data_IF_221235388815
#
_entry.id   IF_221235388815
#
_cell.length_a   1.000
_cell.length_b   1.000
_cell.length_c   1.000
_cell.angle_alpha   90.00
_cell.angle_beta   90.00
_cell.angle_gamma   90.00
#
_symmetry.space_group_name_H-M   'P 1'
#
loop_
_entity.id
_entity.type
_entity.pdbx_description
1 polymer ?
#
# COMPACT_ATOMS: atom_id res chain seq x y z
N UNK A 1 52.03 -22.17 11.60
CA UNK A 1 51.19 -21.61 12.18
C UNK A 1 50.42 -20.34 11.56
N UNK A 2 51.24 -19.60 10.93
CA UNK A 2 51.15 -18.18 10.32
C UNK A 2 49.98 -18.06 9.39
N UNK A 3 50.24 -19.45 8.16
CA UNK A 3 49.48 -19.54 6.87
C UNK A 3 48.10 -19.71 7.52
N UNK A 4 47.76 -20.71 8.44
CA UNK A 4 46.45 -20.64 8.46
C UNK A 4 45.63 -19.74 9.26
N UNK A 5 45.92 -18.68 9.85
CA UNK A 5 45.34 -17.58 10.33
C UNK A 5 45.08 -16.61 9.29
N UNK A 6 45.86 -16.62 8.41
CA UNK A 6 45.90 -15.41 7.42
C UNK A 6 44.90 -15.69 6.66
N UNK A 7 44.79 -17.37 6.03
CA UNK A 7 43.24 -17.79 5.72
C UNK A 7 41.99 -17.86 6.16
N UNK A 8 41.93 -17.98 7.73
CA UNK A 8 40.58 -17.35 8.72
C UNK A 8 40.37 -16.12 8.39
N UNK A 9 41.33 -15.34 8.75
CA UNK A 9 41.17 -14.03 8.57
C UNK A 9 40.43 -13.26 7.18
N UNK A 10 41.01 -14.05 6.26
CA UNK A 10 40.37 -13.40 4.27
C UNK A 10 38.88 -14.17 4.89
N UNK A 11 38.77 -15.76 5.34
CA UNK A 11 37.42 -16.10 5.19
C UNK A 11 36.37 -14.92 5.67
N UNK A 12 37.17 -14.60 7.02
CA UNK A 12 35.81 -14.07 7.93
C UNK A 12 35.46 -12.64 7.59
N UNK A 13 36.62 -12.11 6.39
CA UNK A 13 36.22 -10.47 6.20
C UNK A 13 35.53 -11.08 5.40
N UNK A 14 35.51 -11.50 4.39
CA UNK A 14 34.78 -12.21 2.98
C UNK A 14 33.34 -12.32 3.30
N UNK A 15 32.87 -13.06 4.53
CA UNK A 15 31.46 -13.60 5.41
C UNK A 15 30.96 -12.32 5.55
N UNK A 16 32.12 -11.34 6.21
CA UNK A 16 31.33 -10.32 6.79
C UNK A 16 30.40 -9.18 5.79
N UNK A 17 31.42 -9.11 4.39
CA UNK A 17 31.32 -8.26 3.64
C UNK A 17 29.88 -8.55 2.67
N UNK A 18 29.89 -10.38 2.71
CA UNK A 18 29.01 -10.91 2.17
C UNK A 18 27.58 -10.37 3.08
N UNK A 19 27.40 -10.59 4.43
CA UNK A 19 26.58 -10.62 5.26
C UNK A 19 25.99 -9.18 4.82
N UNK A 20 26.87 -7.83 5.22
CA UNK A 20 26.61 -6.64 5.26
C UNK A 20 25.83 -5.96 3.67
N UNK A 21 26.46 -6.63 2.80
CA UNK A 21 25.79 -6.32 1.52
C UNK A 21 24.41 -7.10 0.99
N UNK A 22 24.17 -7.83 1.81
CA UNK A 22 22.77 -8.65 1.84
C UNK A 22 21.78 -8.05 2.38
N UNK A 23 22.15 -7.58 3.44
CA UNK A 23 21.52 -6.41 4.86
C UNK A 23 21.31 -5.19 4.27
N UNK A 24 22.28 -4.75 3.75
CA UNK A 24 22.22 -3.12 3.54
C UNK A 24 21.74 -3.25 1.92
N UNK A 25 21.39 -3.88 0.99
CA UNK A 25 21.06 -4.35 -0.62
C UNK A 25 19.23 -3.78 -0.19
N UNK A 26 19.09 -4.81 0.78
CA UNK A 26 17.20 -4.64 0.15
C UNK A 26 16.65 -3.36 1.26
N UNK A 27 17.32 -2.98 2.17
CA UNK A 27 17.10 -1.47 2.65
C UNK A 27 17.64 -0.39 2.34
N UNK A 28 18.44 -0.24 1.23
CA UNK A 28 18.59 0.93 0.63
C UNK A 28 18.21 0.98 -0.72
N UNK A 29 17.36 0.05 -1.22
CA UNK A 29 16.73 -0.38 -2.20
C UNK A 29 15.35 0.19 -2.09
N UNK A 30 15.08 -0.40 -0.74
CA UNK A 30 13.49 -0.17 -0.19
C UNK A 30 13.24 1.65 -0.01
N UNK A 31 14.56 1.84 1.09
CA UNK A 31 14.91 3.52 1.19
C UNK A 31 14.78 4.12 -0.23
N UNK A 32 15.88 3.61 -1.32
CA UNK A 32 15.61 4.70 -2.49
C UNK A 32 14.41 4.71 -3.22
N UNK A 33 14.07 3.21 -3.42
CA UNK A 33 12.13 3.28 -3.68
C UNK A 33 11.54 4.38 -3.10
N UNK A 34 11.51 4.47 -2.02
CA UNK A 34 10.40 5.33 -1.10
C UNK A 34 11.01 6.77 -1.35
N UNK A 35 12.05 6.88 -1.50
CA UNK A 35 11.89 8.53 -2.00
C UNK A 35 11.89 8.97 -3.22
N UNK A 36 12.09 7.93 -3.76
CA UNK A 36 11.85 8.23 -5.65
C UNK A 36 10.49 8.24 -5.60
N UNK A 37 9.69 7.34 -5.43
CA UNK A 37 8.19 6.90 -5.46
C UNK A 37 7.70 7.62 -4.11
N UNK A 38 7.93 8.76 -3.96
CA UNK A 38 6.54 9.28 -2.99
C UNK A 38 4.87 9.05 -3.26
N UNK A 39 4.99 8.87 -1.51
CA UNK A 39 4.94 8.86 -0.53
C UNK A 39 5.73 7.73 0.28
N UNK A 40 6.65 7.54 1.53
CA UNK A 40 7.37 6.44 1.73
C UNK A 40 6.76 5.14 1.23
N UNK A 41 7.42 4.29 0.87
CA UNK A 41 7.34 3.04 0.17
C UNK A 41 7.65 2.03 1.71
N UNK A 42 6.50 1.45 2.41
CA UNK A 42 6.35 0.28 3.41
C UNK A 42 4.79 -0.29 2.80
N UNK A 43 5.82 -1.63 2.03
CA UNK A 43 5.05 -2.39 0.76
C UNK A 43 4.22 -3.15 2.17
N UNK A 44 3.41 -2.87 2.54
CA UNK A 44 2.19 -3.92 3.68
C UNK A 44 2.83 -4.79 4.07
N UNK A 45 2.51 -5.43 5.08
CA UNK A 45 3.04 -6.64 5.98
C UNK A 45 4.00 -7.57 5.85
N UNK A 46 5.09 -7.67 4.88
CA UNK A 46 6.14 -8.48 3.92
C UNK A 46 7.19 -7.53 4.70
N UNK A 47 7.15 -6.17 4.63
CA UNK A 47 8.31 -5.28 4.82
C UNK A 47 8.28 -5.45 6.45
N UNK A 48 7.90 -5.11 7.53
CA UNK A 48 7.24 -5.68 8.57
C UNK A 48 7.71 -6.50 9.29
N UNK A 49 7.89 -7.77 8.53
CA UNK A 49 8.80 -8.77 8.69
C UNK A 49 9.95 -9.27 8.08
N UNK A 50 10.54 -8.57 7.07
CA UNK A 50 11.66 -9.24 6.86
C UNK A 50 12.78 -7.74 6.81
N UNK A 51 12.52 -6.59 7.41
CA UNK A 51 13.44 -5.37 8.14
C UNK A 51 13.96 -6.07 9.34
N UNK A 52 13.36 -6.19 10.32
CA UNK A 52 13.57 -6.87 11.33
C UNK A 52 14.55 -7.87 11.08
N UNK A 53 14.98 -9.10 10.32
CA UNK A 53 15.49 -9.70 9.72
C UNK A 53 16.88 -9.34 9.03
N UNK A 54 16.84 -8.35 8.31
CA UNK A 54 17.87 -7.69 7.95
C UNK A 54 18.49 -6.71 8.83
N UNK A 55 17.58 -6.05 9.40
CA UNK A 55 18.72 -5.10 10.83
C UNK A 55 19.24 -6.29 11.68
N UNK A 56 19.09 -7.18 12.15
CA UNK A 56 19.40 -8.33 12.90
C UNK A 56 20.83 -9.07 12.31
N UNK A 57 20.75 -8.88 11.13
CA UNK A 57 21.67 -9.49 10.51
C UNK A 57 23.13 -8.53 10.11
N UNK A 58 22.82 -7.21 10.13
CA UNK A 58 23.86 -5.71 9.72
C UNK A 58 24.07 -5.69 11.39
N UNK A 59 23.02 -5.77 12.29
CA UNK A 59 23.67 -5.54 13.62
C UNK A 59 25.15 -6.72 14.36
N UNK A 60 24.73 -7.77 13.65
CA UNK A 60 25.26 -8.88 13.87
C UNK A 60 26.80 -8.50 13.24
N UNK A 61 26.82 -7.93 11.61
CA UNK A 61 28.04 -7.86 11.01
C UNK A 61 28.49 -6.99 11.84
N UNK A 62 27.88 -5.59 12.37
CA UNK A 62 28.82 -4.65 12.94
C UNK A 62 29.39 -5.08 14.08
N UNK A 63 28.60 -5.97 15.10
CA UNK A 63 29.62 -6.40 16.11
C UNK A 63 30.10 -7.57 15.79
N UNK A 64 30.19 -8.17 15.03
CA UNK A 64 31.31 -9.02 14.67
C UNK A 64 33.01 -8.27 14.19
N UNK A 65 32.37 -7.05 13.91
CA UNK A 65 33.75 -5.79 12.95
C UNK A 65 34.28 -5.18 14.25
N UNK A 66 33.39 -4.90 14.78
CA UNK A 66 33.44 -3.99 16.60
C UNK A 66 34.76 -5.20 17.00
N UNK A 67 34.39 -6.28 17.08
CA UNK A 67 35.14 -7.27 18.05
C UNK A 67 36.63 -7.39 17.33
N UNK A 68 36.20 -8.02 16.21
CA UNK A 68 37.73 -7.94 15.57
C UNK A 68 38.26 -6.53 15.75
N UNK A 69 37.70 -5.61 15.98
CA UNK A 69 38.80 -4.65 16.04
C UNK A 69 39.22 -4.27 17.16
N UNK A 70 38.27 -4.42 18.04
CA UNK A 70 38.79 -4.29 19.29
C UNK A 70 39.64 -5.38 20.29
N UNK A 71 39.58 -6.22 19.39
CA UNK A 71 40.71 -7.83 19.96
C UNK A 71 41.79 -6.96 19.19
N UNK A 72 41.99 -6.51 18.41
CA UNK A 72 43.33 -5.77 17.60
C UNK A 72 44.22 -5.31 18.16
N UNK A 73 43.35 -3.95 18.66
CA UNK A 73 43.96 -3.13 19.45
C UNK A 73 44.17 -2.53 20.83
N UNK A 74 43.21 -3.30 21.51
CA UNK A 74 42.87 -2.55 23.08
C UNK A 74 43.27 -3.72 24.12
N UNK A 75 43.88 -3.77 25.44
CA UNK A 75 44.26 -4.42 26.31
C UNK A 75 43.11 -5.17 27.13
N UNK A 76 42.78 -6.26 27.59
CA UNK A 76 41.57 -6.69 28.10
C UNK A 76 40.49 -5.96 29.10
N UNK A 77 41.37 -5.25 29.34
CA UNK A 77 40.94 -4.69 30.92
C UNK A 77 39.59 -2.95 30.45
N UNK A 78 39.76 -3.07 29.20
CA UNK A 78 39.08 -1.47 28.50
C UNK A 78 38.41 -1.53 27.62
N UNK A 79 37.77 -2.72 27.64
CA UNK A 79 36.68 -3.22 26.24
C UNK A 79 35.56 -2.56 26.27
N UNK A 80 35.01 -1.67 26.29
CA UNK A 80 34.04 -0.46 26.45
C UNK A 80 32.61 -1.06 26.26
N UNK A 81 31.84 -1.30 27.11
CA UNK A 81 30.42 -1.43 27.00
C UNK A 81 29.57 -1.31 25.87
N UNK A 82 30.48 -1.29 24.39
CA UNK A 82 29.57 -1.39 22.77
C UNK A 82 28.19 -2.34 22.95
N UNK A 83 28.23 -3.27 23.81
CA UNK A 83 27.25 -4.40 23.45
C UNK A 83 25.93 -3.12 24.22
N UNK A 84 26.30 -2.79 24.96
CA UNK A 84 24.79 -1.66 25.40
C UNK A 84 24.46 -0.70 24.45
N UNK A 85 25.22 -0.31 23.52
CA UNK A 85 24.86 0.51 22.18
C UNK A 85 24.06 -0.11 21.33
N UNK A 86 24.31 -1.15 21.02
CA UNK A 86 24.03 -2.41 20.04
C UNK A 86 22.70 -2.49 20.02
N UNK A 87 22.60 -3.41 21.28
CA UNK A 87 21.10 -3.89 22.22
C UNK A 87 19.92 -2.34 22.31
N UNK A 88 20.43 -1.43 22.29
CA UNK A 88 19.47 -0.21 22.34
C UNK A 88 19.20 0.50 20.29
N UNK A 89 20.44 -0.18 19.45
CA UNK A 89 20.05 0.20 18.03
C UNK A 89 19.18 -0.84 18.14
N UNK A 90 19.46 -2.00 18.00
CA UNK A 90 18.36 -3.53 18.31
C UNK A 90 16.98 -3.22 18.63
N UNK A 91 16.76 -2.89 19.78
CA UNK A 91 15.45 -2.36 20.81
C UNK A 91 14.78 -1.65 19.49
N UNK A 92 15.51 -0.22 19.39
CA UNK A 92 14.70 0.79 18.16
C UNK A 92 14.43 0.65 17.09
N UNK A 93 15.23 -0.32 16.39
CA UNK A 93 14.98 -0.99 15.29
C UNK A 93 13.30 -1.98 15.58
N UNK A 94 14.08 -3.11 16.71
CA UNK A 94 12.79 -3.80 16.60
C UNK A 94 11.07 -3.00 16.92
N UNK A 95 11.53 -1.80 18.11
CA UNK A 95 10.12 -1.17 18.31
C UNK A 95 9.73 -0.69 16.83
N UNK A 96 10.21 -0.32 16.23
CA UNK A 96 10.05 0.30 15.03
C UNK A 96 9.21 -0.29 13.87
N UNK A 97 9.26 -1.99 14.06
CA UNK A 97 9.05 -2.94 13.19
C UNK A 97 7.86 -3.54 13.60
N UNK A 98 8.14 -4.13 15.63
CA UNK A 98 6.79 -4.57 16.23
C UNK A 98 5.77 -3.47 16.13
N UNK A 99 5.94 -1.83 16.76
CA UNK A 99 4.65 -0.85 16.69
C UNK A 99 3.71 -1.10 15.42
N UNK A 100 3.97 -1.53 14.70
CA UNK A 100 2.90 -1.54 13.43
C UNK A 100 2.75 -2.55 13.21
N UNK A 101 3.44 -3.73 13.68
CA UNK A 101 2.76 -4.77 14.02
C UNK A 101 1.91 -5.40 14.77
N UNK A 102 2.17 -4.50 16.12
CA UNK A 102 1.53 -4.37 16.95
C UNK A 102 0.15 -3.93 16.81
N UNK A 103 -0.11 -2.82 16.12
CA UNK A 103 -1.15 -1.92 15.84
C UNK A 103 -1.46 -2.60 15.09
N UNK A 104 -1.38 -3.37 13.82
CA UNK A 104 -2.54 -4.43 13.18
C UNK A 104 -2.49 -5.82 13.82
N UNK A 105 -1.99 -6.76 14.68
CA UNK A 105 -2.48 -7.57 15.78
C UNK A 105 -3.48 -7.34 16.33
N UNK A 106 -3.29 -5.85 17.14
CA UNK A 106 -4.43 -5.57 18.22
C UNK A 106 -5.36 -4.66 17.62
N UNK A 107 -5.17 -3.93 16.28
CA UNK A 107 -6.52 -3.12 15.79
C UNK A 107 -7.36 -4.36 15.68
N UNK A 108 -8.00 -3.71 16.37
CA UNK A 108 -9.45 -4.60 16.09
C UNK A 108 -10.45 -4.61 14.75
N UNK A 109 -9.69 -3.90 13.91
CA UNK A 109 -10.33 -4.15 12.74
C UNK A 109 -10.62 -5.22 11.89
N UNK A 110 -11.74 -5.86 11.87
CA UNK A 110 -12.07 -6.74 11.55
C UNK A 110 -11.34 -7.54 10.36
N UNK A 111 -11.11 -9.01 10.55
CA UNK A 111 -10.78 -9.17 9.16
C UNK A 111 -11.34 -9.37 7.41
N UNK A 112 -11.27 -8.23 6.76
CA UNK A 112 -11.63 -8.05 5.68
C UNK A 112 -13.26 -7.96 5.81
N UNK A 113 -13.89 -7.13 5.47
CA UNK A 113 -15.20 -7.11 5.64
C UNK A 113 -15.96 -8.13 4.57
N UNK A 114 -16.78 -9.38 4.90
CA UNK A 114 -17.46 -10.22 3.91
C UNK A 114 -17.87 -9.84 2.70
N UNK A 115 -18.14 -8.51 3.00
CA UNK A 115 -19.28 -7.86 2.13
C UNK A 115 -18.13 -7.79 0.54
N UNK A 116 -16.59 -7.16 0.87
CA UNK A 116 -16.07 -7.07 -0.15
C UNK A 116 -16.04 -8.51 -1.12
N UNK A 117 -16.26 -9.36 -0.76
CA UNK A 117 -16.18 -10.58 -1.51
C UNK A 117 -17.63 -10.41 -1.62
N UNK A 118 -18.45 -10.45 -1.28
CA UNK A 118 -20.18 -10.70 -2.35
C UNK A 118 -20.48 -9.78 -2.88
N UNK A 119 -19.78 -7.87 -3.14
CA UNK A 119 -19.51 -7.42 -3.59
C UNK A 119 -19.03 -7.94 -4.92
N UNK A 120 -17.89 -8.38 -5.14
CA UNK A 120 -17.17 -8.67 -5.61
C UNK A 120 -17.69 -10.59 -6.52
N UNK A 121 -18.26 -10.87 -5.92
CA UNK A 121 -19.16 -12.20 -6.44
C UNK A 121 -20.05 -11.91 -7.34
N UNK A 122 -21.09 -10.84 -6.90
CA UNK A 122 -22.22 -10.38 -7.17
C UNK A 122 -22.21 -9.60 -8.98
N UNK A 123 -20.41 -8.80 -8.90
CA UNK A 123 -20.55 -8.15 -9.55
C UNK A 123 -19.64 -8.82 -10.98
N UNK A 124 -19.16 -9.55 -10.51
CA UNK A 124 -18.83 -11.08 -11.52
C UNK A 124 -20.15 -11.64 -12.11
N UNK A 125 -21.10 -12.08 -11.49
CA UNK A 125 -22.34 -12.37 -11.95
C UNK A 125 -23.08 -11.28 -12.89
N UNK A 126 -22.91 -9.62 -12.18
CA UNK A 126 -23.84 -9.14 -12.96
C UNK A 126 -23.32 -7.96 -14.10
N UNK A 127 -21.89 -8.45 -14.26
CA UNK A 127 -21.20 -7.11 -15.19
C UNK A 127 -20.84 -8.03 -15.90
N UNK A 128 -21.19 -7.47 -17.54
CA UNK A 128 -20.57 -7.96 -18.81
C UNK A 128 -18.49 -7.35 -19.18
N UNK A 129 -18.20 -8.85 -19.72
CA UNK A 129 -16.78 -8.11 -20.30
C UNK A 129 -16.77 -7.07 -20.65
N UNK A 130 -15.29 -6.56 -20.41
CA UNK A 130 -15.20 -5.13 -20.80
C UNK A 130 -15.37 -3.94 -19.63
N UNK A 131 -16.93 -4.23 -19.12
CA UNK A 131 -17.48 -3.23 -18.23
C UNK A 131 -16.37 -2.59 -16.90
N UNK A 132 -16.71 -1.40 -16.52
CA UNK A 132 -15.83 -0.58 -15.38
C UNK A 132 -16.93 -0.85 -13.87
N UNK A 133 -15.57 -1.31 -13.52
CA UNK A 133 -16.16 -0.92 -11.49
C UNK A 133 -15.24 0.41 -11.20
N UNK A 134 -15.94 1.33 -10.88
CA UNK A 134 -15.87 2.14 -10.13
C UNK A 134 -15.41 2.14 -8.65
N UNK A 135 -14.46 1.96 -8.18
CA UNK A 135 -14.30 1.76 -6.68
C UNK A 135 -13.80 3.65 -5.89
N UNK A 136 -14.53 3.78 -4.99
CA UNK A 136 -13.76 4.92 -4.24
C UNK A 136 -12.78 4.56 -3.20
N UNK A 137 -11.72 5.65 -3.24
CA UNK A 137 -10.92 5.36 -2.11
C UNK A 137 -10.20 4.13 -1.66
N UNK A 138 -9.82 3.55 -0.58
CA UNK A 138 -9.56 2.50 0.22
C UNK A 138 -10.03 1.40 -0.61
N UNK A 139 -11.30 1.02 -0.84
CA UNK A 139 -11.59 -0.41 -0.81
C UNK A 139 -10.67 -0.77 -2.67
N UNK A 140 -9.89 -0.28 -3.27
CA UNK A 140 -9.43 -1.03 -4.48
C UNK A 140 -8.46 -1.87 -3.72
N UNK A 141 -8.13 -1.77 -3.20
CA UNK A 141 -6.88 -2.78 -3.14
C UNK A 141 -7.65 -4.55 -2.39
N UNK A 142 -8.50 -4.20 -1.61
CA UNK A 142 -9.00 -5.26 -0.96
C UNK A 142 -9.97 -6.18 -1.83
N UNK A 143 -10.69 -5.39 -3.00
CA UNK A 143 -11.45 -5.35 -4.23
C UNK A 143 -11.30 -6.00 -5.07
N UNK A 144 -10.05 -5.74 -5.52
CA UNK A 144 -9.04 -6.58 -6.57
C UNK A 144 -8.89 -7.53 -6.68
N UNK A 145 -8.57 -7.90 -5.36
CA UNK A 145 -8.08 -9.83 -4.89
C UNK A 145 -9.64 -10.16 -5.09
N UNK A 146 -10.69 -9.85 -4.68
CA UNK A 146 -11.83 -10.47 -4.66
C UNK A 146 -12.63 -10.47 -6.35
N UNK A 147 -12.61 -9.23 -6.77
CA UNK A 147 -12.85 -9.15 -7.98
C UNK A 147 -11.96 -10.47 -8.83
N UNK A 148 -10.46 -10.58 -8.69
CA UNK A 148 -9.95 -11.76 -9.58
C UNK A 148 -9.98 -12.79 -9.19
N UNK A 149 -10.51 -13.21 -8.15
CA UNK A 149 -11.12 -14.38 -7.62
C UNK A 149 -12.66 -14.96 -8.09
N UNK A 150 -13.39 -13.66 -7.86
CA UNK A 150 -14.88 -14.10 -8.90
C UNK A 150 -14.57 -14.18 -9.68
N UNK A 151 -13.66 -13.91 -10.90
CA UNK A 151 -13.44 -13.90 -12.51
C UNK A 151 -14.23 -12.87 -13.00
N UNK A 152 -14.39 -11.84 -12.41
CA UNK A 152 -14.70 -10.37 -13.27
C UNK A 152 -13.71 -9.93 -14.18
N UNK A 153 -14.14 -9.98 -15.45
CA UNK A 153 -13.54 -9.51 -16.68
C UNK A 153 -13.81 -7.64 -17.14
N UNK A 154 -13.80 -7.45 -16.21
CA UNK A 154 -14.21 -5.53 -16.50
C UNK A 154 -12.83 -5.02 -16.28
N UNK A 155 -12.61 -3.69 -16.17
CA UNK A 155 -11.68 -3.11 -15.50
C UNK A 155 -12.34 -1.99 -14.50
N UNK A 156 -11.26 -2.08 -13.26
CA UNK A 156 -11.28 -1.80 -12.13
C UNK A 156 -10.86 -0.03 -12.16
N UNK A 157 -11.69 0.87 -12.06
CA UNK A 157 -11.14 2.31 -11.90
C UNK A 157 -11.40 2.63 -10.73
N UNK A 158 -10.15 3.77 -10.40
CA UNK A 158 -10.59 4.38 -9.11
C UNK A 158 -10.48 6.01 -9.03
N UNK A 159 -11.36 6.54 -7.87
CA UNK A 159 -11.13 7.86 -7.44
C UNK A 159 -10.91 8.21 -6.01
N UNK A 160 -10.15 8.99 -6.08
CA UNK A 160 -9.29 9.76 -7.30
C UNK A 160 -8.12 8.52 -7.96
N UNK A 161 -8.12 9.01 -9.27
CA UNK A 161 -7.06 8.07 -10.38
C UNK A 161 -6.04 7.93 -10.24
N UNK A 162 -5.12 8.50 -9.49
CA UNK A 162 -4.06 8.20 -9.41
C UNK A 162 -3.54 7.44 -8.44
N UNK A 163 -4.77 6.64 -7.98
CA UNK A 163 -4.91 5.79 -6.62
C UNK A 163 -4.14 3.69 -7.49
N UNK A 164 -4.69 4.43 -8.69
CA UNK A 164 -4.59 3.17 -9.92
C UNK A 164 -3.61 2.80 -9.79
N UNK A 165 -2.78 3.17 -9.82
CA UNK A 165 -0.93 3.15 -9.44
C UNK A 165 -0.54 3.22 -8.22
N UNK A 166 -0.84 3.10 -7.46
CA UNK A 166 -0.54 3.22 -5.72
C UNK A 166 -1.66 2.99 -4.84
N UNK A 167 -1.62 1.18 -4.23
CA UNK A 167 -2.55 1.52 -3.67
C UNK A 167 -1.74 1.43 -2.15
N UNK A 168 -2.30 2.07 -0.72
CA UNK A 168 -2.38 2.02 0.22
C UNK A 168 -1.76 2.72 1.04
N UNK A 169 -1.57 4.19 0.26
CA UNK A 169 -1.23 5.53 1.36
C UNK A 169 -1.85 6.61 0.33
N UNK A 170 -3.22 6.90 1.25
CA UNK A 170 -4.31 8.13 0.94
C UNK A 170 -4.34 8.82 1.87
N UNK A 171 -4.21 10.23 1.94
CA UNK A 171 -4.17 11.06 3.02
C UNK A 171 -5.43 12.10 2.17
N UNK A 172 -6.66 11.92 2.56
CA UNK A 172 -7.66 12.03 1.75
C UNK A 172 -8.10 13.63 2.50
N UNK A 173 -7.04 14.07 3.73
CA UNK A 173 -7.52 15.85 3.92
C UNK A 173 -6.46 16.23 2.97
N UNK A 174 -5.60 15.86 2.07
CA UNK A 174 -4.56 16.73 1.29
C UNK A 174 -5.01 16.52 -0.28
N UNK A 175 -6.17 15.47 -0.29
CA UNK A 175 -6.98 15.45 -1.45
C UNK A 175 -8.05 16.46 -1.23
N UNK A 176 -8.94 16.58 -0.33
CA UNK A 176 -9.17 17.46 -0.11
C UNK A 176 -9.09 19.20 -0.17
N UNK A 177 -7.42 19.06 0.46
CA UNK A 177 -6.91 20.84 0.30
C UNK A 177 -6.34 20.83 -1.08
N UNK A 178 -6.69 19.82 -1.98
CA UNK A 178 -6.13 20.28 -3.81
C UNK A 178 -7.62 20.29 -4.40
N UNK A 179 -8.40 21.13 -4.44
CA UNK A 179 -9.85 21.07 -4.95
C UNK A 179 -9.49 20.99 -6.39
N UNK A 180 -8.55 21.57 -7.03
CA UNK A 180 -8.36 21.29 -8.20
C UNK A 180 -7.60 20.88 -9.36
N UNK A 181 -6.94 19.61 -8.08
CA UNK A 181 -6.66 18.08 -8.68
C UNK A 181 -8.08 17.57 -8.37
N UNK A 182 -8.48 17.49 -7.33
CA UNK A 182 -9.54 16.51 -7.74
C UNK A 182 -10.97 16.91 -8.58
N UNK A 183 -11.05 17.89 -8.68
CA UNK A 183 -11.76 18.35 -9.79
C UNK A 183 -11.33 17.83 -11.31
N UNK A 184 -10.04 18.18 -11.45
CA UNK A 184 -9.46 17.38 -12.96
C UNK A 184 -9.76 15.58 -12.39
N UNK A 185 -9.32 15.53 -11.88
CA UNK A 185 -9.05 13.94 -11.73
C UNK A 185 -10.85 13.66 -11.93
N UNK A 186 -12.07 14.11 -10.99
CA UNK A 186 -13.23 14.02 -11.70
C UNK A 186 -13.66 13.99 -12.80
N UNK A 187 -13.38 15.05 -13.81
CA UNK A 187 -13.23 15.16 -14.94
C UNK A 187 -12.73 13.61 -15.80
N UNK A 188 -11.47 13.28 -15.39
CA UNK A 188 -10.69 12.37 -16.12
C UNK A 188 -11.82 11.20 -15.95
N UNK A 189 -12.65 10.60 -14.57
CA UNK A 189 -13.47 9.70 -14.46
C UNK A 189 -15.03 9.69 -15.67
N UNK A 190 -14.98 11.08 -15.57
CA UNK A 190 -16.68 11.53 -15.85
C UNK A 190 -16.43 11.34 -17.71
N UNK A 191 -15.07 11.65 -17.91
CA UNK A 191 -14.19 11.11 -19.62
C UNK A 191 -14.32 9.61 -19.76
N UNK A 192 -13.74 8.86 -19.12
CA UNK A 192 -13.84 7.41 -19.19
C UNK A 192 -15.34 7.10 -18.66
N UNK A 193 -16.21 7.45 -17.99
CA UNK A 193 -17.52 7.04 -17.90
C UNK A 193 -18.14 7.08 -19.43
N UNK A 194 -17.98 8.16 -19.69
CA UNK A 194 -18.73 8.98 -21.15
C UNK A 194 -17.83 7.88 -22.47
N UNK A 195 -16.84 7.70 -22.32
CA UNK A 195 -16.09 6.48 -23.15
C UNK A 195 -16.84 4.85 -23.57
N UNK A 196 -17.17 4.82 -21.91
CA UNK A 196 -17.94 3.38 -21.67
C UNK A 196 -19.42 3.78 -22.25
N UNK A 197 -19.50 4.16 -21.68
CA UNK A 197 -21.25 4.37 -22.10
C UNK A 197 -21.53 4.38 -23.83
N UNK A 198 -20.36 5.03 -24.64
CA UNK A 198 -20.61 5.08 -26.09
C UNK A 198 -20.16 4.17 -26.40
N UNK A 199 -19.32 3.45 -26.15
CA UNK A 199 -19.05 1.51 -26.38
C UNK A 199 -19.80 0.73 -25.98
N UNK A 200 -21.29 0.96 -25.39
CA UNK A 200 -22.12 0.37 -24.82
C UNK A 200 -21.87 -1.01 -23.50
N UNK A 201 -20.79 -0.36 -22.88
CA UNK A 201 -20.31 -0.82 -21.47
C UNK A 201 -21.51 0.15 -20.39
N UNK A 202 -20.83 -0.70 -19.00
CA UNK A 202 -21.77 -0.56 -18.10
C UNK A 202 -20.57 0.35 -17.24
N UNK A 203 -21.16 1.19 -16.48
CA UNK A 203 -19.94 1.71 -15.31
C UNK A 203 -21.09 1.19 -13.92
N UNK A 204 -20.26 0.45 -13.23
CA UNK A 204 -20.62 0.14 -11.63
C UNK A 204 -20.04 0.50 -10.57
N UNK A 205 -20.72 1.85 -10.42
CA UNK A 205 -20.04 2.28 -8.55
C UNK A 205 -20.29 1.35 -7.87
N UNK A 206 -19.56 1.72 -7.02
CA UNK A 206 -19.29 0.46 -5.45
C UNK A 206 -18.93 1.85 -4.72
N UNK A 207 -20.19 2.21 -3.93
CA UNK A 207 -20.38 3.33 -3.05
C UNK A 207 -19.42 2.30 -1.79
N UNK A 208 -18.56 3.03 -1.02
CA UNK A 208 -18.28 3.21 0.47
C UNK A 208 -19.01 3.25 1.28
N UNK A 209 -19.21 2.37 2.67
CA UNK A 209 -20.39 2.70 3.83
C UNK A 209 -19.38 3.39 4.93
N UNK A 210 -18.64 4.61 4.57
CA UNK A 210 -18.43 5.24 5.27
C UNK A 210 -19.20 5.87 6.49
N UNK A 211 -19.17 6.25 7.38
CA UNK A 211 -19.79 7.74 8.07
C UNK A 211 -19.94 8.86 7.51
N UNK A 212 -21.00 9.53 7.39
CA UNK A 212 -21.17 11.11 6.81
C UNK A 212 -19.61 11.87 7.11
N UNK A 213 -19.29 12.06 8.16
CA UNK A 213 -18.69 12.95 9.05
C UNK A 213 -17.20 12.39 7.80
N UNK A 214 -16.76 11.01 7.68
CA UNK A 214 -15.59 11.54 7.06
C UNK A 214 -15.23 11.91 6.04
N UNK A 215 -13.88 12.24 5.88
CA UNK A 215 -12.86 13.15 4.58
C UNK A 215 -13.36 12.26 3.34
N UNK A 216 -13.81 10.52 3.34
CA UNK A 216 -13.68 9.90 2.10
C UNK A 216 -15.09 10.09 1.67
N UNK A 217 -15.93 10.20 2.42
CA UNK A 217 -17.21 10.40 2.05
C UNK A 217 -17.39 12.26 1.34
N UNK A 218 -16.54 13.15 1.92
CA UNK A 218 -16.71 14.73 1.34
C UNK A 218 -16.00 14.35 -0.16
N UNK A 219 -14.74 13.80 -0.07
CA UNK A 219 -14.35 13.07 -1.48
C UNK A 219 -15.16 12.47 -2.63
N UNK A 220 -15.88 11.27 -2.06
CA UNK A 220 -17.03 10.59 -2.42
C UNK A 220 -18.32 11.75 -3.17
N UNK A 221 -18.48 12.44 -2.36
CA UNK A 221 -19.45 13.56 -2.70
C UNK A 221 -19.18 14.56 -3.68
N UNK A 222 -17.82 14.61 -3.93
CA UNK A 222 -17.46 15.81 -5.09
C UNK A 222 -17.52 14.72 -6.12
N UNK A 223 -16.93 13.59 -6.60
CA UNK A 223 -17.15 12.98 -7.74
C UNK A 223 -18.67 12.80 -7.92
N UNK A 224 -19.75 12.31 -7.42
CA UNK A 224 -20.66 12.02 -7.53
C UNK A 224 -21.48 13.24 -8.14
N UNK A 225 -21.18 15.17 -7.27
CA UNK A 225 -21.83 15.81 -8.21
C UNK A 225 -21.22 16.89 -9.33
N UNK A 226 -20.45 16.53 -9.77
CA UNK A 226 -19.18 16.31 -10.61
C UNK A 226 -20.52 15.78 -12.18
N UNK A 227 -20.53 14.02 -11.23
CA UNK A 227 -20.78 13.19 -12.30
C UNK A 227 -22.52 13.69 -12.60
N UNK A 228 -23.52 13.98 -11.96
CA UNK A 228 -24.78 14.56 -11.58
C UNK A 228 -24.87 15.91 -12.69
N UNK A 229 -23.84 16.85 -12.02
CA UNK A 229 -23.74 18.22 -13.41
C UNK A 229 -23.59 17.97 -14.38
N UNK A 230 -22.95 17.08 -15.07
CA UNK A 230 -22.64 16.40 -16.15
C UNK A 230 -23.73 15.38 -16.78
N UNK A 231 -24.87 15.06 -15.98
CA UNK A 231 -26.29 14.44 -16.27
C UNK A 231 -26.34 13.10 -16.38
N UNK A 232 -25.34 12.35 -15.52
CA UNK A 232 -24.91 10.76 -15.17
C UNK A 232 -26.34 10.85 -13.57
N UNK A 233 -26.56 9.50 -13.77
CA UNK A 233 -27.91 8.73 -13.02
C UNK A 233 -27.60 8.15 -12.08
N UNK A 234 -27.46 7.59 -10.77
CA UNK A 234 -26.89 6.27 -9.89
C UNK A 234 -28.49 5.48 -9.87
N UNK A 235 -28.56 4.49 -10.72
CA UNK A 235 -29.18 3.39 -10.59
C UNK A 235 -28.70 2.56 -9.78
N UNK A 236 -30.16 2.56 -8.03
CA UNK A 236 -29.20 1.30 -7.51
C UNK A 236 -29.72 -0.14 -8.07
N UNK A 237 -28.99 -1.16 -8.09
CA UNK A 237 -28.29 -2.40 -8.33
C UNK A 237 -28.82 -3.18 -6.89
N UNK A 238 -27.89 -3.03 -6.40
CA UNK A 238 -28.10 -3.42 -4.63
C UNK A 238 -27.75 -2.75 -3.90
N UNK A 239 -29.09 -2.32 -2.97
CA UNK A 239 -29.16 -1.80 -1.47
C UNK A 239 -28.24 -2.02 -0.74
N UNK A 240 -28.45 -3.56 -0.71
CA UNK A 240 -27.50 -4.19 0.82
C UNK A 240 -25.58 -3.93 0.18
N UNK A 241 -25.48 -4.12 -1.14
CA UNK A 241 -24.18 -4.39 -1.20
C UNK A 241 -23.85 -2.86 -1.96
N UNK A 242 -24.36 -1.66 -1.95
CA UNK A 242 -24.33 -0.25 -2.69
C UNK A 242 -23.41 -0.42 -3.61
N UNK A 243 -24.13 -0.69 -4.73
CA UNK A 243 -23.70 -1.13 -5.93
C UNK A 243 -24.91 -0.74 -6.82
N UNK A 244 -24.73 0.32 -7.71
CA UNK A 244 -24.81 1.18 -8.23
C UNK A 244 -24.39 1.20 -10.40
N UNK A 245 -25.16 1.40 -10.48
CA UNK A 245 -24.55 1.38 -12.37
C UNK A 245 -25.01 2.72 -12.76
N UNK A 246 -24.31 3.27 -13.55
CA UNK A 246 -24.19 4.82 -13.96
C UNK A 246 -24.64 4.72 -15.75
N UNK A 247 -25.86 5.78 -15.54
CA UNK A 247 -26.58 5.99 -16.79
C UNK A 247 -26.27 7.47 -17.20
N UNK A 248 -26.20 7.29 -18.48
CA UNK A 248 -26.53 8.92 -18.65
C UNK A 248 -27.70 8.98 -18.45
N UNK A 249 -28.44 10.51 -18.10
CA UNK A 249 -29.58 10.56 -17.67
C UNK A 249 -30.24 10.85 -19.00
N UNK A 250 -31.47 10.76 -19.01
CA UNK A 250 -32.39 11.05 -20.63
C UNK A 250 -32.30 12.36 -19.82
N UNK A 251 -31.68 13.53 -20.33
CA UNK A 251 -31.64 14.84 -20.83
C UNK A 251 -32.82 14.86 -22.12
N UNK A 252 -34.09 14.99 -21.81
CA UNK A 252 -35.52 14.77 -22.48
C UNK A 252 -34.65 16.23 -23.31
N UNK A 253 -34.78 16.02 -24.30
CA UNK A 253 -34.91 17.18 -25.67
C UNK A 253 -35.37 18.31 -24.96
N UNK A 254 -34.89 19.16 -25.10
CA UNK A 254 -35.52 20.51 -25.22
C UNK A 254 -34.99 21.23 -26.78
#
# INVERSE_FOLDING_TARGET
MSERRCDEAVTVRRRILVAASLALTPLLLGWGYSVLVRPIYFVGRYDCVAWPGFILLLALVIDTRLALRVADAAPARCRPSGRRLHWWIVAGMMACGTVPLARYLTSTSPPLPAWHRQRAEWLAESAAAGDMALVLSYDAEYLTYHLDQAGFQGRLVTFPTWLEGQIGWIDTAADLSDEARLSADAETVAARLTDALAAGRAMWWLKDSQPPDSPRTAVNAHLERRLRDAGYVLEARSREYLIYEMRAGFAGGK
#
